data_IF_942494116514
#
_entry.id   IF_942494116514
#
_cell.length_a   1.000
_cell.length_b   1.000
_cell.length_c   1.000
_cell.angle_alpha   90.00
_cell.angle_beta   90.00
_cell.angle_gamma   90.00
#
_symmetry.space_group_name_H-M   'P 1'
#
loop_
_entity.id
_entity.type
_entity.pdbx_description
1 polymer ?
#
# COMPACT_ATOMS: atom_id res chain seq x y z
N UNK A 1 -17.63 -6.03 -30.48
CA UNK A 1 -16.50 -6.23 -29.97
C UNK A 1 -16.08 -5.57 -28.72
N UNK A 2 -16.85 -6.14 -27.87
CA UNK A 2 -17.04 -5.44 -26.28
C UNK A 2 -16.56 -6.65 -25.05
N UNK A 3 -15.89 -7.72 -26.24
CA UNK A 3 -15.69 -9.18 -25.24
C UNK A 3 -14.40 -9.10 -24.69
N UNK A 4 -13.78 -8.15 -24.76
CA UNK A 4 -12.06 -7.93 -23.74
C UNK A 4 -12.32 -7.65 -22.48
N UNK A 5 -13.56 -7.76 -21.51
CA UNK A 5 -13.98 -7.39 -20.26
C UNK A 5 -15.24 -8.23 -20.54
N UNK A 6 -14.89 -9.47 -20.08
CA UNK A 6 -15.83 -10.47 -19.56
C UNK A 6 -15.52 -10.84 -18.60
N UNK A 7 -17.12 -9.87 -17.50
CA UNK A 7 -17.15 -10.76 -16.76
C UNK A 7 -17.83 -11.91 -16.20
N UNK A 8 -17.66 -12.54 -17.25
CA UNK A 8 -17.92 -14.30 -16.68
C UNK A 8 -16.81 -15.11 -16.81
N UNK A 9 -15.61 -14.68 -17.59
CA UNK A 9 -14.33 -15.17 -17.37
C UNK A 9 -14.22 -16.24 -16.12
N UNK A 10 -15.33 -17.47 -15.76
CA UNK A 10 -14.87 -18.15 -14.81
C UNK A 10 -12.89 -18.58 -14.78
N UNK A 11 -12.59 -18.28 -13.02
CA UNK A 11 -11.09 -18.39 -13.39
C UNK A 11 -10.35 -19.97 -13.59
N UNK A 12 -10.00 -20.13 -14.06
CA UNK A 12 -8.82 -21.57 -14.05
C UNK A 12 -9.14 -22.50 -12.86
N UNK A 13 -8.58 -23.65 -12.65
CA UNK A 13 -8.77 -24.00 -11.74
C UNK A 13 -7.48 -23.66 -10.89
N UNK A 14 -6.91 -24.00 -11.67
CA UNK A 14 -4.91 -23.14 -10.56
C UNK A 14 -5.13 -21.74 -10.53
N UNK A 15 -5.59 -20.96 -11.07
CA UNK A 15 -6.17 -19.55 -10.94
C UNK A 15 -7.06 -19.49 -9.60
N UNK A 16 -7.84 -20.13 -9.35
CA UNK A 16 -9.04 -20.39 -8.19
C UNK A 16 -8.36 -21.17 -6.79
N UNK A 17 -7.23 -22.29 -7.26
CA UNK A 17 -6.52 -22.55 -6.36
C UNK A 17 -5.25 -21.28 -5.36
N UNK A 18 -4.77 -20.76 -5.87
CA UNK A 18 -3.46 -19.52 -5.99
C UNK A 18 -4.35 -18.87 -5.35
N UNK A 19 -6.06 -18.01 -5.77
CA UNK A 19 -6.26 -16.82 -5.34
C UNK A 19 -6.93 -17.59 -3.62
N UNK A 20 -7.28 -18.79 -3.85
CA UNK A 20 -8.05 -19.35 -2.27
C UNK A 20 -7.14 -19.46 -0.87
N UNK A 21 -5.68 -19.87 -1.81
CA UNK A 21 -4.26 -19.81 -1.05
C UNK A 21 -3.90 -18.34 -0.32
N UNK A 22 -3.75 -17.73 -1.42
CA UNK A 22 -3.26 -15.96 -1.48
C UNK A 22 -4.18 -15.40 -0.28
N UNK A 23 -5.56 -15.38 -0.05
CA UNK A 23 -6.77 -15.45 0.59
C UNK A 23 -6.54 -16.07 2.13
N UNK A 24 -6.00 -17.20 2.22
CA UNK A 24 -5.46 -17.97 2.95
C UNK A 24 -4.55 -16.59 3.99
N UNK A 25 -3.69 -16.86 3.12
CA UNK A 25 -2.12 -15.99 3.93
C UNK A 25 -2.65 -14.54 4.73
N UNK A 26 -3.61 -14.09 3.55
CA UNK A 26 -3.90 -12.12 3.90
C UNK A 26 -5.14 -12.71 5.08
N UNK A 27 -6.03 -13.75 5.36
CA UNK A 27 -6.57 -13.62 6.46
C UNK A 27 -5.98 -14.53 8.10
N UNK A 28 -4.96 -15.00 7.63
CA UNK A 28 -3.99 -15.36 9.00
C UNK A 28 -3.26 -14.15 9.07
N UNK A 29 -2.98 -13.31 8.27
CA UNK A 29 -1.92 -11.91 8.72
C UNK A 29 -3.41 -11.18 9.85
N UNK A 30 -4.22 -11.10 8.72
CA UNK A 30 -5.59 -10.11 9.47
C UNK A 30 -5.72 -10.43 11.13
N UNK A 31 -5.83 -12.22 11.19
CA UNK A 31 -6.24 -12.66 12.01
C UNK A 31 -5.45 -12.47 13.58
N UNK A 32 -4.05 -12.86 13.05
CA UNK A 32 -3.03 -12.43 14.20
C UNK A 32 -2.83 -10.96 14.77
N UNK A 33 -2.91 -9.73 13.49
CA UNK A 33 -2.84 -8.37 13.74
C UNK A 33 -4.57 -8.30 15.19
N UNK A 34 -5.39 -9.54 14.83
CA UNK A 34 -6.52 -9.21 15.98
C UNK A 34 -6.44 -9.75 17.41
N UNK A 35 -5.56 -10.98 16.76
CA UNK A 35 -4.99 -11.26 18.21
C UNK A 35 -4.07 -10.56 19.38
N UNK A 36 -3.09 -10.29 18.66
CA UNK A 36 -1.88 -9.38 18.56
C UNK A 36 -2.85 -7.94 19.33
N UNK A 37 -3.10 -7.72 18.77
CA UNK A 37 -4.14 -6.21 18.87
C UNK A 37 -4.94 -6.14 20.27
N UNK A 38 -6.14 -7.39 20.52
CA UNK A 38 -6.44 -7.68 21.78
C UNK A 38 -6.16 -8.11 23.14
N UNK A 39 -5.32 -8.52 22.91
CA UNK A 39 -4.22 -9.07 23.86
C UNK A 39 -2.89 -8.12 24.07
N UNK A 40 -2.80 -6.93 23.64
CA UNK A 40 -2.30 -5.72 23.66
C UNK A 40 -3.33 -4.78 24.76
N UNK A 41 -4.47 -4.99 24.56
CA UNK A 41 -5.23 -3.69 25.35
C UNK A 41 -5.56 -4.31 26.93
N UNK A 42 -5.55 -5.97 26.80
CA UNK A 42 -5.13 -6.74 28.29
C UNK A 42 -4.02 -6.51 28.93
N UNK A 43 -2.87 -6.49 28.22
CA UNK A 43 -1.65 -6.12 28.96
C UNK A 43 -1.54 -4.03 28.63
N UNK A 44 -1.96 -3.60 28.58
CA UNK A 44 -2.22 -2.37 28.59
C UNK A 44 -2.24 -2.11 29.97
N UNK A 45 -3.94 -2.89 30.59
CA UNK A 45 -4.55 -2.48 31.78
C UNK A 45 -3.65 -3.45 33.01
N UNK A 46 -3.29 -4.45 32.37
CA UNK A 46 -2.06 -5.19 33.69
C UNK A 46 -0.39 -3.86 33.53
N UNK A 47 -0.03 -3.76 32.75
CA UNK A 47 1.41 -3.04 32.92
C UNK A 47 1.62 -1.73 32.70
N UNK A 48 0.20 -1.06 32.21
CA UNK A 48 0.35 0.57 32.58
C UNK A 48 1.59 0.83 30.97
N UNK A 49 1.80 0.14 29.90
CA UNK A 49 2.88 0.50 28.95
C UNK A 49 2.11 1.38 28.13
N UNK A 50 3.03 2.59 27.58
CA UNK A 50 2.27 3.49 26.38
C UNK A 50 2.61 2.59 25.19
N UNK A 51 4.02 1.87 24.79
CA UNK A 51 4.39 1.30 24.22
C UNK A 51 3.45 0.16 23.48
N UNK A 52 2.96 -0.50 24.40
CA UNK A 52 2.06 -1.76 23.97
C UNK A 52 0.48 -1.13 23.71
N UNK A 53 0.05 0.32 24.16
CA UNK A 53 -1.04 0.58 23.99
C UNK A 53 -0.66 0.70 22.36
N UNK A 54 0.28 1.77 22.10
CA UNK A 54 0.96 1.69 20.78
C UNK A 54 0.67 0.91 19.51
N UNK A 55 1.30 -0.20 20.58
CA UNK A 55 1.64 -1.39 19.11
C UNK A 55 -0.30 -2.18 19.16
N UNK A 56 -0.91 -2.19 20.14
CA UNK A 56 -2.14 -2.78 20.28
C UNK A 56 -2.80 -2.04 19.34
N UNK A 57 -2.86 -0.11 19.27
CA UNK A 57 -3.36 0.57 18.14
C UNK A 57 -3.08 0.25 16.69
N UNK A 58 -2.44 0.02 16.02
CA UNK A 58 -1.65 -0.52 14.90
C UNK A 58 -2.06 -1.55 14.50
N UNK A 59 -2.03 -2.49 15.38
CA UNK A 59 -2.91 -3.54 14.97
C UNK A 59 -4.15 -3.98 15.06
N UNK A 60 -4.86 -3.61 15.73
CA UNK A 60 -6.20 -3.18 15.40
C UNK A 60 -6.34 -1.91 14.00
N UNK A 61 -5.90 -0.98 13.73
CA UNK A 61 -5.60 -0.75 12.53
C UNK A 61 -5.48 -1.16 11.28
N UNK A 62 -4.17 -2.32 11.50
CA UNK A 62 -3.80 -3.39 10.46
C UNK A 62 -4.81 -4.06 10.16
N UNK A 63 -5.38 -4.46 10.98
CA UNK A 63 -6.43 -5.41 11.13
C UNK A 63 -7.85 -5.08 10.38
N UNK A 64 -8.56 -3.51 10.60
CA UNK A 64 -9.46 -3.14 10.14
C UNK A 64 -9.53 -2.75 8.93
N UNK A 65 -7.96 -2.39 8.68
CA UNK A 65 -7.86 -1.86 7.03
C UNK A 65 -7.80 -3.16 6.40
N UNK A 66 -7.09 -3.86 6.64
CA UNK A 66 -6.80 -5.27 6.48
C UNK A 66 -8.47 -5.49 4.91
N UNK A 67 -9.53 -5.60 6.32
CA UNK A 67 -10.87 -6.30 6.05
C UNK A 67 -10.70 -5.29 4.92
N UNK A 68 -10.87 -4.20 4.92
CA UNK A 68 -11.08 -3.07 3.72
C UNK A 68 -10.83 -3.14 2.66
N UNK A 69 -9.08 -3.75 2.65
CA UNK A 69 -8.63 -3.91 1.44
C UNK A 69 -8.92 -5.49 0.52
N UNK A 70 -8.97 -6.34 1.43
CA UNK A 70 -9.82 -7.53 1.14
C UNK A 70 -11.25 -7.26 0.31
N UNK A 71 -12.09 -6.28 0.91
CA UNK A 71 -13.21 -5.97 0.43
C UNK A 71 -12.89 -5.40 -1.04
N UNK A 72 -11.95 -4.33 -1.11
CA UNK A 72 -11.38 -3.17 -1.81
C UNK A 72 -11.09 -4.42 -3.53
N UNK A 73 -10.29 -4.96 -2.80
CA UNK A 73 -9.55 -6.17 -3.97
C UNK A 73 -10.97 -7.14 -4.73
N UNK A 74 -12.11 -6.89 -4.48
CA UNK A 74 -13.53 -7.40 -4.77
C UNK A 74 -13.86 -6.89 -5.56
N UNK A 75 -14.50 -5.60 -5.41
CA UNK A 75 -14.83 -4.33 -5.80
C UNK A 75 -14.23 -3.73 -6.92
N UNK A 76 -12.55 -4.01 -6.82
CA UNK A 76 -11.30 -3.26 -8.51
C UNK A 76 -11.98 -4.56 -9.59
N UNK A 77 -12.42 -5.31 -9.16
CA UNK A 77 -12.88 -6.51 -9.97
C UNK A 77 -14.15 -6.25 -11.14
N UNK A 78 -15.10 -4.90 -9.77
CA UNK A 78 -16.35 -5.16 -11.03
C UNK A 78 -16.07 -4.25 -11.61
N UNK A 79 -17.09 -3.76 -13.08
CA UNK A 79 -16.71 -2.88 -13.68
C UNK A 79 -17.67 -1.70 -12.93
N UNK A 80 -17.49 -0.70 -13.59
CA UNK A 80 -17.58 0.79 -13.28
C UNK A 80 -18.94 0.69 -13.40
N UNK A 81 -19.83 1.73 -12.09
CA UNK A 81 -21.47 1.57 -12.16
C UNK A 81 -21.28 3.51 -13.28
N UNK A 82 -23.09 3.39 -12.52
CA UNK A 82 -23.32 4.73 -12.54
C UNK A 82 -22.66 5.66 -11.58
N UNK A 83 -22.34 5.31 -10.22
CA UNK A 83 -22.25 6.18 -9.76
C UNK A 83 -20.57 6.38 -9.85
N UNK A 84 -20.01 5.32 -9.89
CA UNK A 84 -18.43 4.68 -10.41
C UNK A 84 -18.16 5.02 -11.49
N UNK A 85 -18.40 5.50 -12.76
CA UNK A 85 -18.32 5.44 -14.49
C UNK A 85 -16.47 5.29 -14.37
N UNK A 86 -15.65 5.19 -13.85
CA UNK A 86 -14.17 5.53 -13.95
C UNK A 86 -13.64 3.88 -13.29
N UNK A 87 -15.19 3.30 -12.18
CA UNK A 87 -14.88 2.08 -11.60
C UNK A 87 -13.94 2.60 -10.24
N UNK A 88 -13.81 1.53 -9.34
CA UNK A 88 -13.58 1.48 -7.95
C UNK A 88 -12.12 1.66 -7.74
N UNK A 89 -10.91 2.40 -8.39
CA UNK A 89 -9.74 2.01 -8.51
C UNK A 89 -8.91 3.11 -7.43
N UNK A 90 -9.75 4.10 -6.97
CA UNK A 90 -9.54 5.11 -6.26
C UNK A 90 -9.71 4.83 -4.30
N UNK A 91 -10.30 3.84 -4.55
CA UNK A 91 -10.59 3.04 -3.06
C UNK A 91 -9.28 2.54 -2.78
N UNK A 92 -8.38 2.27 -3.63
CA UNK A 92 -7.17 1.45 -2.87
C UNK A 92 -6.41 2.40 -2.12
N UNK A 93 -6.13 3.53 -3.04
CA UNK A 93 -5.33 4.88 -2.31
C UNK A 93 -6.24 5.33 -1.54
N UNK A 94 -7.41 5.24 -0.82
CA UNK A 94 -8.12 6.31 -0.07
C UNK A 94 -7.65 5.84 1.28
N UNK A 95 -8.22 3.77 1.35
CA UNK A 95 -7.84 3.25 2.30
C UNK A 95 -6.17 3.12 2.84
N UNK A 96 -5.46 3.17 1.94
CA UNK A 96 -4.13 3.83 2.69
C UNK A 96 -3.29 4.40 2.78
N UNK A 97 -4.18 5.68 2.69
CA UNK A 97 -4.02 7.51 3.06
C UNK A 97 -4.76 7.46 4.42
N UNK A 98 -6.11 6.83 4.25
CA UNK A 98 -6.46 7.10 5.56
C UNK A 98 -5.98 5.66 6.81
N UNK A 99 -5.44 5.11 6.46
CA UNK A 99 -4.48 3.89 7.60
C UNK A 99 -3.32 4.86 7.91
N UNK A 100 -2.41 4.99 6.48
CA UNK A 100 -1.36 6.28 7.18
C UNK A 100 -1.44 7.42 7.97
N UNK A 101 -2.93 8.10 7.52
CA UNK A 101 -3.37 9.05 8.20
C UNK A 101 -3.58 8.84 10.10
N UNK A 102 -4.37 7.46 10.00
CA UNK A 102 -4.45 6.99 11.57
C UNK A 102 -3.00 6.88 12.51
N UNK A 103 -2.31 6.15 11.66
CA UNK A 103 -0.48 5.47 12.13
C UNK A 103 -0.12 6.63 12.36
N UNK A 104 0.15 7.75 12.06
CA UNK A 104 0.74 9.09 11.61
C UNK A 104 0.40 9.37 12.83
N UNK A 105 -1.51 9.85 13.32
CA UNK A 105 -1.68 10.73 14.33
C UNK A 105 -1.44 9.54 15.13
N UNK A 106 -1.99 8.54 15.52
CA UNK A 106 -1.81 7.98 17.02
C UNK A 106 -0.21 7.74 17.06
N UNK A 107 0.86 8.12 16.38
CA UNK A 107 2.17 7.88 16.67
C UNK A 107 2.56 9.54 17.25
N UNK A 108 1.88 10.76 16.59
CA UNK A 108 2.22 11.87 17.41
C UNK A 108 1.85 11.98 18.80
N UNK A 109 0.34 11.86 18.91
CA UNK A 109 0.01 11.77 20.29
C UNK A 109 0.83 11.02 21.12
N UNK A 110 1.04 9.61 21.22
CA UNK A 110 1.82 8.76 21.64
C UNK A 110 3.43 9.64 21.82
N UNK A 111 4.03 10.34 21.00
CA UNK A 111 5.43 10.75 21.44
C UNK A 111 4.92 12.16 22.24
N UNK A 112 4.34 12.55 21.89
CA UNK A 112 3.22 14.03 22.63
C UNK A 112 3.46 13.19 24.18
N UNK A 113 2.73 12.40 24.60
CA UNK A 113 2.51 11.73 25.60
C UNK A 113 3.82 11.14 26.34
N UNK A 114 4.74 10.26 25.25
CA UNK A 114 6.46 9.94 25.91
C UNK A 114 6.52 10.97 26.77
N UNK A 115 6.78 11.86 25.92
CA UNK A 115 7.87 13.54 25.94
C UNK A 115 7.26 14.56 27.20
N UNK A 116 5.92 14.06 27.69
CA UNK A 116 5.41 14.40 28.79
C UNK A 116 5.42 13.47 30.06
N UNK A 117 5.58 12.85 29.96
CA UNK A 117 6.17 11.53 30.94
C UNK A 117 7.29 11.94 31.56
N UNK A 118 8.17 11.38 30.36
CA UNK A 118 9.70 11.93 30.37
C UNK A 118 10.05 12.97 31.23
N UNK A 119 9.43 14.03 31.00
CA UNK A 119 9.57 15.45 31.55
C UNK A 119 9.01 15.33 33.16
N UNK A 120 7.94 14.50 33.60
CA UNK A 120 7.39 14.64 34.28
C UNK A 120 8.04 13.82 35.54
N UNK A 121 8.95 12.82 34.79
CA UNK A 121 9.56 12.05 36.43
C UNK A 121 9.53 10.50 35.35
N UNK A 122 9.21 10.53 34.51
CA UNK A 122 8.67 8.71 34.00
C UNK A 122 7.57 8.29 33.87
N UNK A 123 6.96 7.20 33.78
CA UNK A 123 6.26 6.15 33.91
C UNK A 123 6.24 5.14 34.41
N UNK A 124 5.85 5.00 35.91
CA UNK A 124 5.98 3.65 36.35
C UNK A 124 5.17 2.52 35.38
N UNK A 125 5.67 1.13 35.19
CA UNK A 125 5.20 0.11 34.29
C UNK A 125 5.53 -1.05 35.31
N UNK A 126 4.49 -1.64 35.03
CA UNK A 126 4.30 -2.95 35.55
C UNK A 126 5.62 -4.03 34.56
N UNK A 127 6.74 -4.63 34.98
CA UNK A 127 7.61 -4.85 34.28
C UNK A 127 7.49 -6.59 33.62
N UNK A 128 6.59 -6.81 34.95
CA UNK A 128 6.47 -8.52 34.39
C UNK A 128 5.48 -8.82 33.31
N UNK A 129 4.49 -8.42 33.61
CA UNK A 129 3.31 -7.72 32.66
C UNK A 129 3.90 -7.12 31.04
N UNK A 130 4.39 -6.24 31.24
CA UNK A 130 5.15 -5.86 29.86
C UNK A 130 6.61 -6.59 29.44
N UNK A 131 7.18 -7.43 30.21
CA UNK A 131 8.08 -8.49 29.41
C UNK A 131 6.97 -10.07 28.87
N UNK A 132 5.78 -10.05 29.28
CA UNK A 132 4.76 -11.53 29.40
C UNK A 132 4.58 -10.75 27.97
N UNK A 133 3.84 -9.82 27.84
CA UNK A 133 3.61 -9.08 26.61
C UNK A 133 4.80 -9.14 25.02
N UNK A 134 5.52 -8.54 25.75
CA UNK A 134 6.78 -8.33 24.46
C UNK A 134 7.03 -10.08 23.93
N UNK A 135 7.42 -10.44 24.64
CA UNK A 135 7.41 -12.15 24.64
C UNK A 135 6.35 -13.00 23.40
N UNK A 136 5.01 -12.28 24.02
CA UNK A 136 4.20 -12.84 23.18
C UNK A 136 3.92 -12.52 21.82
N UNK A 137 3.98 -10.86 21.72
CA UNK A 137 4.26 -10.62 20.60
C UNK A 137 5.15 -10.44 19.63
N UNK A 138 6.46 -10.62 19.85
CA UNK A 138 7.69 -11.31 19.41
C UNK A 138 7.70 -12.64 18.65
N UNK A 139 7.17 -14.06 19.66
CA UNK A 139 6.41 -15.17 19.14
C UNK A 139 5.38 -15.32 17.97
N UNK A 140 4.35 -14.01 18.19
CA UNK A 140 3.32 -14.21 17.13
C UNK A 140 4.14 -13.44 16.04
N UNK A 141 4.84 -12.39 16.15
CA UNK A 141 5.34 -11.84 14.81
C UNK A 141 6.22 -12.85 13.79
N UNK A 142 6.74 -13.35 14.32
CA UNK A 142 7.43 -14.14 13.69
C UNK A 142 7.10 -15.68 13.58
N UNK A 143 6.03 -15.71 14.55
CA UNK A 143 5.17 -16.82 13.56
C UNK A 143 4.69 -16.69 12.27
N UNK A 144 3.25 -15.37 12.60
CA UNK A 144 3.18 -14.91 11.12
C UNK A 144 3.81 -14.31 10.06
N UNK A 145 5.20 -14.02 10.56
CA UNK A 145 6.32 -14.02 9.65
C UNK A 145 6.57 -15.14 8.63
N UNK A 146 6.84 -16.38 9.36
CA UNK A 146 6.83 -17.32 8.69
C UNK A 146 6.24 -18.16 7.99
N UNK A 147 5.07 -18.08 8.56
CA UNK A 147 3.63 -18.22 8.55
C UNK A 147 3.22 -17.93 6.48
N UNK A 148 3.34 -16.82 6.42
CA UNK A 148 2.71 -15.90 5.28
C UNK A 148 3.68 -16.53 4.39
N UNK A 149 5.07 -16.29 4.83
CA UNK A 149 6.24 -16.42 4.02
C UNK A 149 6.62 -17.47 2.81
N UNK A 150 6.34 -18.72 4.17
CA UNK A 150 5.77 -20.16 3.91
C UNK A 150 4.80 -20.12 2.83
N UNK A 151 3.41 -19.67 3.00
CA UNK A 151 2.60 -19.34 1.65
C UNK A 151 2.94 -18.80 0.47
N UNK A 152 3.42 -17.62 0.89
CA UNK A 152 4.31 -16.74 -0.28
C UNK A 152 5.34 -17.41 -1.53
N UNK A 153 6.14 -18.31 -0.87
CA UNK A 153 6.54 -19.36 -1.46
C UNK A 153 6.23 -20.13 -2.42
N UNK A 154 4.71 -20.77 -2.18
CA UNK A 154 4.54 -21.22 -2.96
C UNK A 154 3.21 -20.51 -4.38
N UNK A 155 2.63 -19.72 -3.54
CA UNK A 155 1.57 -18.96 -4.59
C UNK A 155 2.66 -18.03 -5.32
N UNK A 156 3.82 -17.73 -5.22
CA UNK A 156 4.55 -16.90 -5.63
C UNK A 156 4.14 -15.08 -6.07
N UNK A 157 2.64 -15.12 -4.71
CA UNK A 157 2.43 -14.01 -4.68
C UNK A 157 3.41 -12.52 -4.48
N UNK A 158 3.17 -11.28 -4.76
CA UNK A 158 3.58 -10.38 -4.60
C UNK A 158 3.09 -9.51 -3.23
N UNK A 159 1.74 -9.72 -3.32
CA UNK A 159 0.76 -9.30 -1.86
C UNK A 159 1.64 -10.20 -1.24
N UNK A 160 1.80 -11.04 -1.03
CA UNK A 160 1.31 -12.24 0.05
C UNK A 160 3.96 -11.81 0.77
N UNK A 161 4.49 -11.79 -0.13
CA UNK A 161 5.78 -11.27 0.17
C UNK A 161 5.66 -9.84 0.48
N UNK A 162 5.05 -8.91 0.50
CA UNK A 162 4.84 -7.50 0.88
C UNK A 162 4.68 -8.05 2.42
N UNK A 163 3.62 -8.79 2.56
CA UNK A 163 2.92 -8.95 4.09
C UNK A 163 3.66 -9.56 4.49
N UNK A 164 4.76 -10.76 4.48
CA UNK A 164 5.83 -11.49 4.44
C UNK A 164 7.04 -10.38 5.52
N UNK A 165 7.09 -9.28 4.28
CA UNK A 165 8.10 -8.25 4.47
C UNK A 165 7.98 -7.52 5.86
N UNK A 166 6.70 -6.85 5.95
CA UNK A 166 6.04 -6.35 7.35
C UNK A 166 6.14 -7.24 8.36
N UNK A 167 5.26 -8.41 8.50
CA UNK A 167 5.49 -9.27 9.80
C UNK A 167 7.00 -9.23 10.07
N UNK A 168 8.25 -9.38 9.31
CA UNK A 168 9.61 -9.21 9.62
C UNK A 168 10.38 -8.47 10.53
N UNK A 169 9.45 -7.05 9.52
CA UNK A 169 9.65 -5.57 10.42
C UNK A 169 9.23 -5.59 11.29
N UNK A 170 8.27 -6.25 11.48
CA UNK A 170 7.22 -5.88 13.32
C UNK A 170 7.87 -7.36 14.23
N UNK A 171 8.21 -8.25 13.31
CA UNK A 171 9.22 -9.11 14.56
C UNK A 171 10.43 -8.72 15.38
N UNK A 172 11.18 -7.99 14.14
CA UNK A 172 12.39 -6.76 14.60
C UNK A 172 12.36 -5.80 16.20
N UNK A 173 10.87 -5.64 15.22
CA UNK A 173 10.45 -4.23 16.21
C UNK A 173 9.97 -4.35 17.70
N UNK A 174 9.21 -5.70 17.59
CA UNK A 174 9.16 -6.29 18.67
C UNK A 174 10.07 -7.50 20.21
N UNK A 175 11.14 -7.32 18.95
CA UNK A 175 12.58 -7.89 19.28
C UNK A 175 13.06 -6.86 20.24
N UNK A 176 13.10 -6.03 19.88
CA UNK A 176 13.74 -4.76 19.85
C UNK A 176 13.11 -4.04 21.58
N UNK A 177 11.84 -4.03 21.30
CA UNK A 177 10.98 -4.04 22.53
C UNK A 177 10.94 -5.00 23.65
N UNK A 178 11.08 -6.08 23.19
CA UNK A 178 11.23 -7.41 24.69
C UNK A 178 12.97 -6.97 24.96
N UNK A 179 14.00 -6.70 24.49
CA UNK A 179 15.51 -6.39 24.70
C UNK A 179 14.96 -4.69 25.49
N UNK A 180 14.24 -3.73 25.07
CA UNK A 180 14.44 -3.01 26.42
C UNK A 180 13.14 -2.83 27.63
N UNK A 181 12.54 -4.29 27.68
CA UNK A 181 11.66 -4.51 29.05
C UNK A 181 12.47 -5.49 29.42
N UNK A 182 13.53 -6.31 29.15
CA UNK A 182 14.26 -6.97 29.70
C UNK A 182 15.46 -6.06 30.57
N UNK A 183 15.66 -5.41 29.90
CA UNK A 183 16.40 -4.24 30.12
C UNK A 183 16.34 -3.70 32.23
N UNK A 184 15.38 -3.59 32.34
CA UNK A 184 14.30 -2.69 33.16
C UNK A 184 14.83 -3.99 34.57
N UNK A 185 14.73 -5.42 34.28
CA UNK A 185 15.83 -6.05 35.55
C UNK A 185 17.47 -6.04 35.38
N UNK A 186 17.90 -5.95 34.36
CA UNK A 186 19.42 -5.89 34.61
C UNK A 186 19.56 -3.97 35.23
N UNK A 187 18.53 -3.37 34.88
CA UNK A 187 18.96 -1.50 36.12
C UNK A 187 18.53 -1.31 37.30
N UNK A 188 17.70 -2.60 37.20
CA UNK A 188 17.59 -2.94 38.67
C UNK A 188 18.89 -3.47 39.26
N UNK A 189 19.12 -4.94 38.89
CA UNK A 189 20.19 -5.74 38.96
C UNK A 189 21.57 -4.54 39.66
N UNK A 190 21.33 -3.71 39.06
CA UNK A 190 22.68 -2.26 38.93
C UNK A 190 22.20 -1.46 39.83
N UNK A 191 21.28 -1.68 40.86
CA UNK A 191 21.05 -0.42 41.61
C UNK A 191 20.83 0.54 40.84
N UNK A 192 20.23 1.04 40.00
CA UNK A 192 19.54 2.19 39.28
C UNK A 192 18.39 2.27 38.82
N UNK A 193 17.15 1.89 40.05
CA UNK A 193 15.96 2.25 40.36
C UNK A 193 15.36 3.29 39.72
N UNK A 194 16.14 4.28 39.66
CA UNK A 194 15.62 5.87 39.23
C UNK A 194 15.64 6.02 37.50
N UNK A 195 16.23 4.68 36.54
CA UNK A 195 16.35 4.92 35.77
C UNK A 195 14.98 4.13 35.11
N UNK A 196 14.23 3.03 35.85
CA UNK A 196 13.21 2.47 35.18
C UNK A 196 12.07 3.42 35.16
N UNK A 197 11.59 4.27 35.70
CA UNK A 197 10.22 4.87 34.82
C UNK A 197 10.39 5.82 33.23
N UNK A 198 11.60 5.91 32.81
CA UNK A 198 11.66 6.26 31.97
C UNK A 198 11.86 5.09 30.92
N UNK A 199 12.42 4.13 31.14
CA UNK A 199 12.22 3.14 29.80
C UNK A 199 10.60 3.24 28.79
N UNK A 200 9.93 3.20 29.60
CA UNK A 200 8.55 2.93 28.43
C UNK A 200 8.61 4.32 27.37
N UNK A 201 8.57 5.69 28.38
CA UNK A 201 8.75 6.55 27.62
C UNK A 201 10.02 6.63 26.45
N UNK A 202 11.11 6.00 26.59
CA UNK A 202 12.34 6.61 25.72
C UNK A 202 12.35 5.56 24.74
N UNK A 203 11.91 4.37 24.99
CA UNK A 203 11.17 3.06 24.00
C UNK A 203 10.09 3.71 22.99
N UNK A 204 9.19 4.47 23.67
CA UNK A 204 8.04 5.41 22.79
C UNK A 204 9.34 5.96 21.73
N UNK A 205 9.31 6.67 22.27
CA UNK A 205 9.79 8.20 21.70
C UNK A 205 11.02 7.43 20.49
N UNK A 206 11.74 6.56 21.19
CA UNK A 206 12.42 5.52 20.27
C UNK A 206 12.28 5.42 18.60
N UNK A 207 10.65 4.47 19.46
CA UNK A 207 10.42 3.65 18.40
C UNK A 207 9.48 4.61 17.39
N UNK A 208 8.55 5.26 17.68
CA UNK A 208 8.07 6.71 17.02
C UNK A 208 9.19 7.45 16.06
N UNK A 209 10.13 7.50 16.02
CA UNK A 209 11.64 8.55 15.50
C UNK A 209 12.01 7.73 14.57
N UNK A 210 11.83 6.13 14.91
CA UNK A 210 12.69 5.31 13.67
C UNK A 210 11.33 4.72 12.76
N UNK A 211 10.09 4.73 13.15
CA UNK A 211 9.13 4.66 12.37
C UNK A 211 8.44 5.70 11.85
N UNK A 212 8.26 6.30 11.99
CA UNK A 212 6.92 7.50 11.88
C UNK A 212 7.19 7.97 10.31
N UNK A 213 8.25 7.87 9.82
CA UNK A 213 8.57 8.30 8.00
C UNK A 213 7.74 7.16 7.53
N UNK A 214 7.33 5.83 7.99
CA UNK A 214 7.12 5.11 6.89
C UNK A 214 5.28 5.79 6.55
N UNK A 215 4.52 5.42 8.09
CA UNK A 215 3.17 6.41 8.06
C UNK A 215 3.07 7.81 7.06
N UNK A 216 3.70 8.39 7.10
CA UNK A 216 3.85 10.04 6.91
C UNK A 216 3.49 9.49 5.54
N UNK A 217 5.26 8.63 4.67
CA UNK A 217 5.23 8.51 3.51
C UNK A 217 4.19 7.51 2.64
N UNK A 218 3.65 7.04 3.37
CA UNK A 218 2.03 6.29 3.09
C UNK A 218 1.06 7.32 2.43
N UNK A 219 0.41 8.04 3.74
CA UNK A 219 -0.08 8.93 3.87
C UNK A 219 -0.19 9.84 2.50
N UNK A 220 1.01 10.90 2.17
CA UNK A 220 1.51 11.30 1.26
C UNK A 220 1.39 10.99 -0.02
N UNK A 221 1.59 9.84 -0.39
CA UNK A 221 2.00 8.68 -1.37
C UNK A 221 0.68 8.73 -1.63
N UNK A 222 -0.45 8.31 -0.84
CA UNK A 222 -1.38 7.99 -1.57
C UNK A 222 -2.72 9.27 -1.69
N UNK A 223 -2.47 10.33 -0.71
CA UNK A 223 -2.77 11.49 -1.23
C UNK A 223 -2.44 12.45 -2.69
N UNK A 224 -0.96 12.18 -2.86
CA UNK A 224 -0.96 12.40 -4.00
C UNK A 224 -1.22 11.48 -5.74
N UNK A 225 -1.69 10.22 -5.01
CA UNK A 225 -2.37 9.16 -5.76
C UNK A 225 -3.82 9.56 -6.50
N UNK A 226 -4.32 10.42 -5.24
CA UNK A 226 -5.70 10.68 -4.96
C UNK A 226 -6.15 12.27 -5.87
N UNK A 227 -4.94 12.64 -5.79
CA UNK A 227 -4.53 14.05 -6.77
C UNK A 227 -4.55 13.89 -8.68
N UNK A 228 -4.25 12.71 -8.55
CA UNK A 228 -4.10 12.10 -10.01
C UNK A 228 -2.39 12.92 -10.37
N UNK A 229 -1.58 12.69 -9.03
CA UNK A 229 -0.30 13.01 -9.73
C UNK A 229 0.50 11.41 -10.46
N UNK A 230 1.47 12.23 -11.80
CA UNK A 230 1.59 11.09 -12.71
C UNK A 230 2.39 10.13 -11.87
N UNK A 231 2.92 9.33 -12.21
CA UNK A 231 3.76 8.47 -11.99
C UNK A 231 5.12 8.58 -12.21
N UNK A 232 6.46 7.73 -11.36
CA UNK A 232 7.50 7.94 -12.00
C UNK A 232 7.98 8.09 -13.45
N UNK A 233 8.83 9.32 -13.81
CA UNK A 233 9.37 9.67 -15.23
C UNK A 233 9.64 8.12 -15.84
N UNK A 234 10.43 6.94 -14.78
CA UNK A 234 10.45 6.19 -15.43
C UNK A 234 9.25 5.27 -16.38
N UNK A 235 8.03 5.09 -15.77
CA UNK A 235 7.26 4.66 -16.04
C UNK A 235 6.52 5.38 -16.88
N UNK A 236 6.42 6.71 -17.03
CA UNK A 236 6.09 7.46 -17.78
C UNK A 236 6.32 7.37 -19.55
N UNK A 237 7.63 7.36 -19.68
CA UNK A 237 8.79 7.21 -20.56
C UNK A 237 8.83 5.87 -21.15
N UNK A 238 8.33 4.48 -20.15
CA UNK A 238 8.08 3.28 -20.74
C UNK A 238 6.80 3.00 -21.33
N UNK A 239 5.98 3.84 -20.93
CA UNK A 239 4.66 3.71 -21.69
C UNK A 239 4.29 4.85 -22.83
N UNK A 240 5.08 5.68 -23.12
CA UNK A 240 5.27 6.34 -24.06
C UNK A 240 6.05 5.49 -25.37
N UNK A 241 7.36 5.07 -24.56
CA UNK A 241 7.84 4.52 -25.80
C UNK A 241 7.29 3.23 -26.33
N UNK A 242 6.45 2.48 -25.84
CA UNK A 242 5.46 1.35 -26.39
C UNK A 242 4.23 1.96 -27.20
N UNK A 243 4.01 3.22 -26.60
CA UNK A 243 3.20 3.84 -27.66
C UNK A 243 3.68 3.97 -28.66
N UNK A 244 4.39 4.90 -28.84
CA UNK A 244 5.63 5.52 -30.11
C UNK A 244 5.86 4.03 -30.38
N UNK A 245 6.19 3.03 -30.41
CA UNK A 245 6.46 1.47 -31.13
C UNK A 245 5.64 1.15 -32.19
N UNK A 246 4.46 1.47 -31.29
CA UNK A 246 3.24 1.01 -32.14
C UNK A 246 2.48 1.79 -33.21
N UNK A 247 2.57 2.84 -33.33
CA UNK A 247 2.64 3.94 -34.24
C UNK A 247 3.88 4.57 -35.20
N UNK A 248 4.90 4.19 -35.32
CA UNK A 248 5.91 4.27 -36.16
C UNK A 248 5.96 3.68 -37.84
N UNK A 249 4.55 2.58 -38.58
CA UNK A 249 4.15 3.09 -39.38
C UNK A 249 3.15 4.15 -39.55
N UNK A 250 2.94 5.13 -38.92
CA UNK A 250 2.05 6.54 -38.94
C UNK A 250 2.70 7.46 -39.21
N UNK A 251 2.29 8.64 -39.94
CA UNK A 251 2.65 10.02 -40.36
C UNK A 251 2.76 11.06 -38.86
N UNK A 252 2.92 10.65 -37.82
CA UNK A 252 3.05 11.16 -36.76
C UNK A 252 3.52 12.20 -36.94
N UNK A 253 2.44 13.47 -36.44
CA UNK A 253 3.41 15.05 -36.04
C UNK A 253 3.51 14.97 -34.50
N UNK A 254 3.02 14.29 -33.57
CA UNK A 254 3.28 14.67 -32.14
C UNK A 254 2.42 13.57 -31.42
N UNK A 255 2.50 13.02 -30.50
CA UNK A 255 2.16 12.23 -29.43
C UNK A 255 1.86 12.91 -28.18
N UNK A 256 0.94 13.00 -27.30
CA UNK A 256 0.88 13.14 -26.08
C UNK A 256 0.72 12.01 -25.40
N UNK A 257 1.01 11.49 -24.10
CA UNK A 257 0.73 10.55 -23.12
C UNK A 257 0.97 11.05 -21.91
N UNK A 258 -0.69 10.99 -21.59
CA UNK A 258 -1.14 11.24 -19.85
C UNK A 258 -1.07 9.68 -19.27
N UNK A 259 -0.30 9.88 -17.92
CA UNK A 259 -0.56 8.49 -17.22
C UNK A 259 -1.11 8.93 -15.29
N UNK A 260 -1.76 8.49 -15.25
CA UNK A 260 -2.38 8.35 -13.65
C UNK A 260 -1.86 6.73 -13.16
N UNK A 261 -2.20 7.06 -11.87
CA UNK A 261 -1.92 5.70 -11.28
C UNK A 261 -2.33 5.51 -10.28
N UNK A 262 -3.85 5.05 -9.75
CA UNK A 262 -4.44 4.94 -8.22
C UNK A 262 -4.23 3.68 -8.33
N UNK A 263 -3.17 3.78 -7.45
CA UNK A 263 -3.08 1.88 -6.41
C UNK A 263 -2.42 1.21 -7.31
N UNK A 264 -3.36 -0.28 -7.93
CA UNK A 264 -2.41 -0.75 -8.93
C UNK A 264 -2.86 -0.28 -10.55
N UNK A 265 -3.91 0.11 -10.46
CA UNK A 265 -4.12 0.76 -11.82
C UNK A 265 -3.78 1.44 -12.66
N UNK A 266 -3.66 1.77 -13.90
CA UNK A 266 -3.29 2.49 -14.45
C UNK A 266 -4.24 2.99 -15.83
N UNK A 267 -4.30 4.77 -15.37
CA UNK A 267 -4.78 5.28 -16.90
C UNK A 267 -4.19 5.78 -17.71
N UNK A 268 -4.21 5.56 -19.53
CA UNK A 268 -3.33 6.07 -20.17
C UNK A 268 -4.46 6.86 -20.88
N UNK A 269 -3.97 7.83 -21.25
CA UNK A 269 -4.56 8.79 -22.49
C UNK A 269 -3.38 9.01 -23.56
N UNK A 270 -3.61 8.43 -24.73
CA UNK A 270 -2.80 9.00 -25.98
C UNK A 270 -3.33 9.81 -26.85
N UNK A 271 -2.74 10.88 -26.68
CA UNK A 271 -3.36 11.98 -28.19
C UNK A 271 -2.54 11.79 -29.03
N UNK A 272 -2.57 10.78 -30.55
CA UNK A 272 -1.73 11.14 -31.56
C UNK A 272 -2.02 12.08 -31.95
N UNK A 273 -1.69 12.99 -33.13
CA UNK A 273 -1.54 13.84 -33.80
C UNK A 273 -1.09 13.64 -35.75
N UNK A 274 -1.62 13.58 -36.11
CA UNK A 274 -1.67 13.00 -37.58
C UNK A 274 -1.68 14.15 -38.66
N UNK A 275 -0.93 14.79 -39.43
CA UNK A 275 -0.95 15.71 -40.36
C UNK A 275 -2.87 15.70 -41.24
N UNK A 276 -3.33 16.48 -41.56
CA UNK A 276 -4.52 16.82 -41.88
C UNK A 276 -5.06 16.51 -43.16
N UNK A 277 -3.89 15.88 -43.89
CA UNK A 277 -4.36 15.56 -45.31
C UNK A 277 -4.22 13.79 -45.30
N UNK A 278 -3.67 13.58 -43.82
CA UNK A 278 -3.99 12.01 -43.91
C UNK A 278 -5.44 11.11 -43.55
N UNK A 279 -5.84 10.64 -44.83
CA UNK A 279 -7.11 10.06 -44.67
C UNK A 279 -7.00 8.65 -43.53
N UNK A 280 -7.20 8.19 -42.64
CA UNK A 280 -7.20 7.17 -41.82
C UNK A 280 -8.28 6.22 -42.41
N UNK A 281 -7.71 4.71 -43.00
CA UNK A 281 -8.82 4.14 -43.91
C UNK A 281 -9.83 3.29 -43.18
N UNK A 282 -10.77 4.49 -42.13
CA UNK A 282 -12.00 4.18 -41.52
C UNK A 282 -11.49 3.92 -40.28
N UNK A 283 -12.58 3.69 -39.12
CA UNK A 283 -12.51 3.31 -37.65
C UNK A 283 -12.00 1.73 -37.75
N UNK A 284 -12.47 1.04 -38.48
CA UNK A 284 -11.64 -0.15 -38.24
C UNK A 284 -10.23 -0.20 -38.09
N UNK A 285 -9.38 0.21 -38.98
CA UNK A 285 -8.13 1.01 -38.64
C UNK A 285 -7.16 1.30 -37.89
N UNK A 286 -7.87 2.75 -37.01
CA UNK A 286 -8.19 3.15 -36.20
C UNK A 286 -8.08 1.97 -34.60
N UNK A 287 -9.46 1.25 -34.58
CA UNK A 287 -9.25 0.16 -33.47
C UNK A 287 -8.18 -0.94 -33.64
N UNK A 288 -7.75 -1.18 -34.92
CA UNK A 288 -6.54 -2.25 -34.86
C UNK A 288 -5.26 -1.43 -34.27
N UNK A 289 -5.42 0.06 -34.71
CA UNK A 289 -4.03 0.70 -33.73
C UNK A 289 -4.16 0.44 -32.47
N UNK A 290 -5.36 0.97 -32.14
CA UNK A 290 -5.88 1.08 -29.95
C UNK A 290 -5.52 -0.48 -30.00
N UNK A 291 -5.99 -1.67 -30.64
CA UNK A 291 -5.73 -3.32 -30.26
C UNK A 291 -4.15 -3.58 -29.93
N UNK A 292 -3.62 -3.31 -31.00
CA UNK A 292 -1.98 -2.77 -31.18
C UNK A 292 -1.10 -2.63 -30.01
N UNK A 293 -1.70 -0.98 -29.48
CA UNK A 293 -1.18 -0.34 -28.21
C UNK A 293 -1.83 -1.02 -26.86
N UNK A 294 -2.89 -1.75 -26.90
CA UNK A 294 -4.09 -2.07 -25.39
C UNK A 294 -2.81 -3.67 -25.38
N UNK A 295 -2.51 -4.50 -26.58
CA UNK A 295 -1.91 -5.30 -26.10
C UNK A 295 -0.37 -5.45 -25.96
N UNK A 296 0.23 -4.70 -26.49
CA UNK A 296 1.76 -4.28 -25.96
C UNK A 296 1.46 -3.95 -24.59
N UNK A 297 0.77 -2.97 -24.34
CA UNK A 297 0.45 -2.42 -22.84
C UNK A 297 0.14 -3.13 -22.03
N UNK A 298 -0.82 -4.27 -22.13
CA UNK A 298 -0.91 -5.19 -21.05
C UNK A 298 -0.11 -6.26 -21.20
N UNK A 299 0.46 -6.57 -22.43
CA UNK A 299 1.74 -8.31 -22.33
C UNK A 299 3.13 -6.97 -20.61
N UNK A 300 3.22 -5.81 -21.14
CA UNK A 300 4.47 -5.43 -20.07
C UNK A 300 3.64 -4.70 -18.67
N UNK A 301 2.96 -4.29 -18.73
CA UNK A 301 1.98 -3.72 -17.54
C UNK A 301 0.49 -3.80 -17.39
N UNK A 302 0.40 -5.31 -17.17
CA UNK A 302 -1.35 -5.68 -16.74
C UNK A 302 -1.84 -4.78 -16.06
N UNK A 303 -3.56 -4.30 -16.30
CA UNK A 303 -4.38 -3.50 -15.67
C UNK A 303 -3.94 -2.06 -15.87
N UNK A 304 -3.68 -1.67 -16.93
CA UNK A 304 -4.06 -0.43 -17.87
C UNK A 304 -4.87 -0.15 -18.79
N UNK A 305 -5.47 0.52 -18.51
CA UNK A 305 -6.92 1.01 -19.36
C UNK A 305 -6.35 2.33 -20.15
N UNK A 306 -6.65 2.22 -21.39
CA UNK A 306 -6.24 2.79 -22.60
C UNK A 306 -7.33 3.71 -23.68
N UNK A 307 -7.34 5.09 -23.45
CA UNK A 307 -7.58 5.72 -24.61
C UNK A 307 -6.38 6.01 -25.85
N UNK A 308 -7.10 6.02 -26.47
CA UNK A 308 -6.28 6.77 -27.93
C UNK A 308 -7.31 7.58 -28.53
N UNK A 309 -6.83 8.60 -28.79
CA UNK A 309 -7.38 9.83 -29.68
C UNK A 309 -6.88 10.19 -30.85
N UNK A 310 -7.14 9.66 -31.75
CA UNK A 310 -6.74 10.49 -33.40
C UNK A 310 -7.37 11.83 -33.57
N UNK A 311 -6.33 12.92 -34.00
CA UNK A 311 -6.83 14.03 -33.57
C UNK A 311 -5.37 14.87 -35.29
N UNK A 312 -6.40 15.56 -35.99
CA UNK A 312 -5.47 16.88 -36.88
C UNK A 312 -5.37 18.05 -36.15
N UNK A 313 -5.88 18.19 -34.79
CA UNK A 313 -5.63 19.50 -34.73
C UNK A 313 -4.61 19.27 -33.03
N UNK A 314 -3.39 19.59 -33.14
CA UNK A 314 -3.02 19.05 -31.87
C UNK A 314 -3.80 20.25 -30.28
N UNK A 315 -4.51 21.43 -30.85
CA UNK A 315 -5.23 21.69 -29.80
C UNK A 315 -6.46 21.38 -28.73
N UNK A 316 -6.63 19.77 -29.39
CA UNK A 316 -7.97 19.31 -28.93
C UNK A 316 -6.61 18.27 -27.69
N UNK A 317 -5.67 18.10 -27.40
CA UNK A 317 -4.73 18.16 -26.49
C UNK A 317 -4.49 19.49 -25.50
N UNK A 318 -4.77 19.09 -23.95
CA UNK A 318 -5.16 20.52 -23.22
C UNK A 318 -3.21 20.44 -22.64
N UNK A 319 -1.80 19.79 -23.12
CA UNK A 319 -0.63 20.12 -22.90
C UNK A 319 -0.05 20.64 -24.17
N UNK A 320 -1.06 20.83 -25.53
CA UNK A 320 -0.98 21.66 -26.35
C UNK A 320 -0.54 22.88 -26.86
N UNK A 321 -0.90 23.84 -25.78
CA UNK A 321 -0.31 25.55 -25.33
C UNK A 321 0.95 25.32 -24.51
N UNK A 322 1.24 24.30 -23.84
CA UNK A 322 2.36 24.36 -22.91
C UNK A 322 3.61 24.08 -23.74
N UNK A 323 3.46 23.80 -25.26
CA UNK A 323 4.44 23.93 -26.04
C UNK A 323 5.27 25.11 -26.44
N UNK A 324 4.36 26.12 -26.44
CA UNK A 324 4.26 27.47 -26.82
C UNK A 324 4.99 28.37 -25.89
N UNK A 325 5.19 28.03 -25.06
CA UNK A 325 6.03 28.79 -23.59
C UNK A 325 7.40 27.93 -23.77
#
# INVERSE_FOLDING_TARGET
>A
MIDAYNPGMEMSAPEKAEYTTERRGLLISAVTCLVVGCVAFVFVYLSSSQAILLDGVFNIIYFLTGLFTLRIARLLREPGDEEFPFGFAYFEPLINGVKGALVLGMSLIALAGAAEAAASGGREIEAGAAVGYAVFATVACWSAFLGVRHVSKRTNSPLLRADAANWMVNGAVSTAVLLAFLSMYLIHALGADHLLPYVDPVLVIALVVVTISVPARQAWRALMEMLNRAPSVKVRERIKAVVESCIRDLPVEQVFVRVVQPGRMRYVSAHVVLPRDFEPAGLLAQDEIRERIWDALQKDMPGTILDVVFTADARWDPDADQLKR
#
